data_IF_236212221404
#
_entry.id   IF_236212221404
#
_cell.length_a   1.000
_cell.length_b   1.000
_cell.length_c   1.000
_cell.angle_alpha   90.00
_cell.angle_beta   90.00
_cell.angle_gamma   90.00
#
_symmetry.space_group_name_H-M   'P 1'
#
loop_
_entity.id
_entity.type
_entity.pdbx_description
1 polymer ?
#
# COMPACT_ATOMS: atom_id res chain seq x y z
N UNK A 1 2.21 -24.64 20.63
CA UNK A 1 2.28 -24.35 19.66
C UNK A 1 2.64 -22.76 19.43
N UNK A 2 3.42 -22.08 18.95
CA UNK A 2 3.73 -20.66 19.23
C UNK A 2 2.88 -19.89 19.42
N UNK A 3 2.54 -19.03 20.16
CA UNK A 3 1.68 -17.60 20.11
C UNK A 3 2.01 -16.53 19.82
N UNK A 4 0.94 -15.63 18.84
CA UNK A 4 1.75 -14.76 17.83
C UNK A 4 0.32 -13.88 18.56
N UNK A 5 0.84 -12.60 18.55
CA UNK A 5 0.24 -11.46 18.84
C UNK A 5 0.32 -10.45 18.03
N UNK A 6 -1.09 -10.62 16.94
CA UNK A 6 -0.81 -8.84 16.46
C UNK A 6 -1.42 -7.64 17.22
N UNK A 7 -0.06 -6.76 17.15
CA UNK A 7 -1.08 -5.35 17.40
C UNK A 7 -1.36 -4.18 16.27
N UNK A 8 -2.55 -3.72 16.44
CA UNK A 8 -2.83 -2.72 15.18
C UNK A 8 -3.83 -1.39 16.31
N UNK A 9 -3.38 -0.41 15.94
CA UNK A 9 -4.03 1.02 16.01
C UNK A 9 -4.62 1.36 15.11
N UNK A 10 -4.75 1.41 14.12
CA UNK A 10 -5.48 1.42 12.82
C UNK A 10 -7.04 0.95 12.65
N UNK A 11 -7.96 2.20 12.65
CA UNK A 11 -9.20 2.27 12.43
C UNK A 11 -9.99 1.61 11.50
N UNK A 12 -9.39 2.27 10.16
CA UNK A 12 -9.27 2.35 8.80
C UNK A 12 -9.41 0.62 8.50
N UNK A 13 -10.06 0.73 6.91
CA UNK A 13 -9.67 -0.56 6.58
C UNK A 13 -8.62 -0.69 5.06
N UNK A 14 -7.65 -0.33 5.19
CA UNK A 14 -6.67 -0.21 3.77
C UNK A 14 -5.62 -1.76 3.64
N UNK A 15 -4.70 -1.10 2.65
CA UNK A 15 -3.88 -2.20 2.19
C UNK A 15 -3.22 -3.19 3.46
N UNK A 16 -2.66 -2.40 4.40
CA UNK A 16 -2.10 -2.69 5.43
C UNK A 16 -2.97 -3.88 6.33
N UNK A 17 -4.18 -3.52 6.69
CA UNK A 17 -5.26 -4.87 7.17
C UNK A 17 -5.57 -5.90 6.19
N UNK A 18 -5.48 -5.15 5.24
CA UNK A 18 -5.22 -6.70 4.03
C UNK A 18 -4.41 -7.59 3.94
N UNK A 19 -2.97 -7.17 3.80
CA UNK A 19 -2.07 -7.86 4.38
C UNK A 19 -2.20 -8.57 5.61
N UNK A 20 -2.10 -8.11 6.85
CA UNK A 20 -2.36 -8.14 7.85
C UNK A 20 -3.37 -9.34 8.29
N UNK A 21 -4.72 -9.91 7.36
CA UNK A 21 -5.53 -10.76 7.12
C UNK A 21 -5.02 -11.82 6.59
N UNK A 22 -4.28 -11.43 5.28
CA UNK A 22 -3.54 -13.27 4.79
C UNK A 22 -2.61 -13.32 5.59
N UNK A 23 -1.87 -12.67 6.49
CA UNK A 23 -0.71 -13.59 7.69
C UNK A 23 -1.70 -13.80 8.41
N UNK A 24 -2.62 -13.71 8.88
CA UNK A 24 -3.70 -14.36 10.23
C UNK A 24 -4.18 -16.07 9.51
N UNK A 25 -4.61 -15.55 8.05
CA UNK A 25 -5.54 -16.55 7.68
C UNK A 25 -3.90 -17.79 7.42
N UNK A 26 -2.65 -17.29 6.95
CA UNK A 26 -1.73 -18.17 6.49
C UNK A 26 -1.43 -19.11 8.07
N UNK A 27 -1.13 -18.06 9.21
CA UNK A 27 -0.18 -18.50 10.55
C UNK A 27 -1.68 -19.23 11.29
N UNK A 28 -2.75 -19.28 10.71
CA UNK A 28 -3.95 -20.10 11.44
C UNK A 28 -3.62 -21.69 10.65
N UNK A 29 -3.55 -21.47 9.33
CA UNK A 29 -3.10 -22.88 8.72
C UNK A 29 -1.94 -23.71 9.50
N UNK A 30 -1.17 -23.03 9.72
CA UNK A 30 0.22 -23.80 9.96
C UNK A 30 0.68 -23.82 11.81
N UNK A 31 -0.75 -24.05 12.11
CA UNK A 31 -0.29 -24.23 13.86
C UNK A 31 -0.27 -23.59 15.04
N UNK A 32 -0.18 -21.87 14.10
CA UNK A 32 -0.17 -20.97 15.19
C UNK A 32 -1.28 -20.63 16.10
N UNK A 33 -1.34 -20.50 17.53
CA UNK A 33 -2.34 -19.89 18.20
C UNK A 33 -1.90 -18.56 18.19
N UNK A 34 -3.16 -17.48 17.82
CA UNK A 34 -3.31 -16.29 17.58
C UNK A 34 -4.18 -14.90 18.35
N UNK A 35 -3.71 -14.10 18.35
CA UNK A 35 -4.43 -13.31 19.41
C UNK A 35 -4.26 -11.59 18.54
N UNK A 36 -5.02 -10.59 18.88
CA UNK A 36 -5.38 -9.49 18.02
C UNK A 36 -5.26 -8.38 19.53
N UNK A 37 -4.40 -7.22 20.13
CA UNK A 37 -4.64 -6.26 20.14
C UNK A 37 -5.38 -4.64 19.55
N UNK A 38 -6.29 -4.54 19.50
CA UNK A 38 -7.10 -3.44 18.47
C UNK A 38 -7.11 -2.42 19.38
N UNK A 39 -7.16 -1.24 19.12
CA UNK A 39 -7.79 0.15 19.36
C UNK A 39 -9.17 0.25 18.97
N UNK A 40 -10.14 0.49 19.96
CA UNK A 40 -11.45 0.70 20.27
C UNK A 40 -11.71 0.88 18.74
N UNK A 41 -12.82 0.79 18.29
CA UNK A 41 -13.43 0.78 16.88
C UNK A 41 -12.71 0.58 15.32
N UNK A 42 -11.43 -0.08 15.51
CA UNK A 42 -10.88 -0.90 14.74
C UNK A 42 -11.73 -2.30 13.72
N UNK A 43 -11.89 -1.60 12.38
CA UNK A 43 -12.47 -2.08 11.51
C UNK A 43 -12.14 -3.84 10.95
N UNK A 44 -10.82 -3.76 11.56
CA UNK A 44 -10.08 -5.44 11.70
C UNK A 44 -10.52 -6.13 12.57
N UNK A 45 -11.90 -5.48 13.62
CA UNK A 45 -12.37 -6.48 14.82
C UNK A 45 -13.20 -7.70 13.92
N UNK A 46 -14.12 -7.07 12.88
CA UNK A 46 -15.25 -7.84 12.28
C UNK A 46 -13.88 -9.15 11.93
N UNK A 47 -12.97 -8.86 11.04
CA UNK A 47 -12.00 -10.02 10.35
C UNK A 47 -11.55 -10.79 12.17
N UNK A 48 -11.07 -10.35 13.07
CA UNK A 48 -9.92 -11.28 13.84
C UNK A 48 -11.73 -12.30 14.21
N UNK A 49 -12.81 -11.67 14.19
CA UNK A 49 -14.06 -12.38 14.74
C UNK A 49 -14.29 -13.52 13.98
N UNK A 50 -14.13 -13.25 12.41
CA UNK A 50 -14.41 -13.86 11.49
C UNK A 50 -13.47 -15.63 11.69
N UNK A 51 -12.47 -14.57 11.76
CA UNK A 51 -11.03 -15.93 12.00
C UNK A 51 -10.87 -16.39 13.43
N UNK A 52 -12.04 -16.29 14.13
CA UNK A 52 -12.47 -16.97 15.63
C UNK A 52 -10.86 -16.30 16.76
N UNK A 53 -10.37 -15.34 16.38
CA UNK A 53 -8.97 -14.77 17.08
C UNK A 53 -9.61 -14.04 18.47
N UNK A 54 -9.03 -14.61 19.53
CA UNK A 54 -9.38 -13.23 20.99
C UNK A 54 -9.02 -12.28 20.27
N UNK A 55 -9.70 -10.61 20.99
CA UNK A 55 -9.85 -10.09 20.57
C UNK A 55 -8.87 -8.90 22.10
N UNK A 56 -8.47 -7.92 22.58
CA UNK A 56 -7.65 -7.21 23.20
C UNK A 56 -8.24 -5.82 22.54
N UNK A 57 -8.84 -4.67 24.05
CA UNK A 57 -8.91 -3.75 23.29
C UNK A 57 -7.87 -2.57 24.32
N UNK A 58 -7.38 -1.80 23.71
CA UNK A 58 -6.60 -0.60 24.09
C UNK A 58 -6.09 0.81 23.55
N UNK A 59 -6.60 1.67 23.95
CA UNK A 59 -6.24 3.23 23.37
C UNK A 59 -5.48 3.60 22.62
N UNK A 60 -4.88 2.46 21.79
CA UNK A 60 -3.21 3.02 20.92
C UNK A 60 -3.07 3.93 20.35
N UNK A 61 -4.53 4.78 19.98
CA UNK A 61 -4.27 6.46 19.73
C UNK A 61 -4.22 7.30 20.22
N UNK A 62 -4.70 7.24 21.61
CA UNK A 62 -4.53 8.38 23.11
C UNK A 62 -3.49 7.81 24.16
N UNK A 63 -1.90 8.05 23.61
CA UNK A 63 -1.00 8.13 24.44
C UNK A 63 -1.19 8.40 25.94
N UNK A 64 -1.90 9.87 26.01
CA UNK A 64 -2.07 10.49 27.36
C UNK A 64 -2.86 9.67 28.47
N UNK A 65 -4.09 8.64 27.64
CA UNK A 65 -4.52 7.58 28.41
C UNK A 65 -4.04 6.91 29.34
N UNK A 66 -4.46 6.89 30.94
CA UNK A 66 -4.15 6.13 32.17
C UNK A 66 -4.52 4.79 31.84
N UNK A 67 -5.36 4.51 31.37
CA UNK A 67 -5.35 2.83 31.54
C UNK A 67 -4.47 2.18 30.21
N UNK A 68 -3.50 3.11 29.02
CA UNK A 68 -3.29 2.21 28.07
C UNK A 68 -2.53 1.61 28.77
N UNK A 69 -1.53 1.49 29.26
CA UNK A 69 -0.66 0.38 29.49
C UNK A 69 -1.48 -0.48 30.63
N UNK A 70 -1.97 -0.11 31.02
CA UNK A 70 -2.60 -1.29 32.06
C UNK A 70 -3.01 -2.55 30.84
N UNK A 71 -4.04 -1.86 30.16
CA UNK A 71 -4.45 -2.80 29.18
C UNK A 71 -3.84 -3.40 27.98
N UNK A 72 -2.79 -2.54 27.74
CA UNK A 72 -1.92 -3.44 27.18
C UNK A 72 -1.24 -4.42 28.03
N UNK A 73 -0.54 -4.54 28.87
CA UNK A 73 0.01 -5.01 30.00
C UNK A 73 -1.03 -6.29 30.17
N UNK A 74 -2.22 -6.01 30.71
CA UNK A 74 -3.18 -6.92 30.31
C UNK A 74 -3.06 -8.11 28.96
N UNK A 75 -3.52 -7.49 28.20
CA UNK A 75 -3.57 -8.27 26.71
C UNK A 75 -2.19 -9.69 26.94
N UNK A 76 -0.97 -9.01 27.39
CA UNK A 76 0.69 -9.86 27.54
C UNK A 76 0.69 -10.80 28.08
N UNK A 77 0.15 -10.64 29.42
CA UNK A 77 -0.65 -11.40 30.50
C UNK A 77 -1.46 -12.59 30.00
N UNK A 78 -2.44 -12.28 29.68
CA UNK A 78 -3.44 -13.16 29.45
C UNK A 78 -3.31 -13.81 28.55
N UNK A 79 -3.00 -13.42 27.06
CA UNK A 79 -2.32 -14.66 25.86
C UNK A 79 -0.73 -14.78 26.02
N UNK A 80 -0.14 -14.57 26.63
CA UNK A 80 1.69 -14.43 26.72
C UNK A 80 2.33 -14.84 25.68
N UNK A 81 2.48 -14.01 24.61
CA UNK A 81 2.80 -14.37 23.20
C UNK A 81 4.00 -14.83 23.32
N UNK A 82 4.88 -16.06 22.67
CA UNK A 82 6.05 -15.88 22.35
C UNK A 82 6.73 -14.74 20.90
N UNK A 83 5.96 -14.76 20.31
CA UNK A 83 6.24 -13.43 19.64
C UNK A 83 5.37 -12.31 19.23
N UNK A 84 5.52 -11.35 18.97
CA UNK A 84 4.69 -9.95 18.72
C UNK A 84 4.90 -9.35 17.31
N UNK A 85 4.04 -9.13 16.71
CA UNK A 85 3.52 -8.25 15.57
C UNK A 85 3.45 -7.13 15.90
N UNK A 86 4.16 -5.88 15.36
CA UNK A 86 3.48 -4.33 15.60
C UNK A 86 2.94 -4.16 13.84
N UNK A 87 1.57 -4.03 14.16
CA UNK A 87 1.19 -3.71 12.33
C UNK A 87 0.87 -2.36 12.00
N UNK A 88 1.45 -1.32 12.87
CA UNK A 88 1.30 0.02 12.32
C UNK A 88 2.91 0.80 13.51
N UNK A 89 3.06 1.86 13.04
CA UNK A 89 3.71 2.50 13.44
C UNK A 89 3.24 3.11 14.89
N UNK A 90 2.03 3.35 15.12
CA UNK A 90 1.22 3.48 16.64
C UNK A 90 1.50 2.95 17.67
N UNK A 91 1.04 0.77 17.24
CA UNK A 91 1.08 0.01 17.98
C UNK A 91 2.76 -0.74 18.19
N UNK A 92 3.22 -0.24 17.33
CA UNK A 92 4.71 -0.15 17.09
C UNK A 92 5.16 0.99 18.28
N UNK A 93 5.06 1.87 18.44
CA UNK A 93 5.48 2.68 19.96
C UNK A 93 4.92 2.49 20.93
N UNK A 94 3.26 2.69 21.16
CA UNK A 94 2.83 2.26 22.56
C UNK A 94 2.79 1.26 22.95
N UNK A 95 2.48 -0.18 22.00
CA UNK A 95 2.43 -1.17 22.91
C UNK A 95 3.42 -1.82 22.95
N UNK A 96 4.51 -1.91 21.78
CA UNK A 96 6.27 -1.77 22.23
C UNK A 96 6.66 -1.47 23.43
N UNK A 97 6.40 0.07 23.89
CA UNK A 97 6.89 0.65 24.93
C UNK A 97 6.20 0.07 26.25
N UNK A 98 5.06 -0.71 25.97
CA UNK A 98 4.24 -1.04 27.05
C UNK A 98 4.84 -2.26 27.50
N UNK A 99 4.69 -3.36 26.38
CA UNK A 99 5.56 -4.54 26.72
C UNK A 99 7.06 -4.35 26.32
N UNK A 100 7.89 -3.49 26.82
CA UNK A 100 9.19 -3.59 27.07
C UNK A 100 9.52 -4.46 28.17
N UNK A 101 10.08 -5.36 28.41
CA UNK A 101 10.06 -6.06 29.58
C UNK A 101 10.15 -7.88 29.26
N UNK A 102 8.76 -7.71 28.49
CA UNK A 102 8.01 -9.14 28.29
C UNK A 102 9.11 -9.91 27.41
N UNK A 103 9.13 -10.89 27.46
CA UNK A 103 9.57 -12.01 27.00
C UNK A 103 9.74 -12.41 25.43
N UNK A 104 8.05 -12.23 25.13
CA UNK A 104 8.13 -12.13 23.33
C UNK A 104 9.33 -11.42 22.51
N UNK A 105 9.38 -12.00 21.66
CA UNK A 105 10.47 -11.40 20.65
C UNK A 105 9.35 -10.80 19.36
N UNK A 106 10.02 -9.43 19.57
CA UNK A 106 8.69 -8.70 18.37
C UNK A 106 9.44 -8.19 17.24
N UNK A 107 8.12 -8.15 15.96
CA UNK A 107 8.72 -7.70 15.00
C UNK A 107 8.02 -6.62 14.48
N UNK A 108 8.19 -6.17 13.56
CA UNK A 108 7.54 -4.65 12.84
C UNK A 108 7.21 -4.88 11.56
N UNK A 109 6.21 -4.62 10.46
CA UNK A 109 6.07 -4.76 9.07
C UNK A 109 6.09 -3.05 9.13
N UNK A 110 7.81 -2.47 7.91
CA UNK A 110 7.25 -1.64 7.64
C UNK A 110 6.37 -1.13 6.46
N UNK A 111 5.55 -0.40 6.25
CA UNK A 111 4.91 -0.04 5.23
C UNK A 111 4.42 1.38 4.56
N UNK A 112 5.58 2.22 4.46
CA UNK A 112 5.99 3.25 3.83
C UNK A 112 7.32 3.97 4.02
N UNK A 113 7.77 4.94 2.87
CA UNK A 113 9.13 5.43 3.34
C UNK A 113 9.18 6.43 3.30
N UNK A 114 8.09 6.87 4.53
CA UNK A 114 8.77 8.89 5.21
C UNK A 114 10.00 8.34 6.21
N UNK A 115 10.71 9.41 5.71
CA UNK A 115 12.08 9.70 6.60
C UNK A 115 11.94 9.26 7.64
N UNK A 116 12.85 8.40 8.56
CA UNK A 116 12.85 8.22 9.75
C UNK A 116 13.69 9.10 10.56
N UNK A 117 13.76 10.19 11.10
CA UNK A 117 14.80 10.67 12.38
C UNK A 117 15.27 9.88 13.02
N UNK A 118 16.78 9.89 12.63
CA UNK A 118 17.57 9.52 13.54
C UNK A 118 17.34 9.52 15.34
N UNK A 119 18.08 8.65 16.27
CA UNK A 119 18.05 9.23 17.33
C UNK A 119 16.75 8.85 18.12
N UNK A 120 16.55 9.57 19.63
CA UNK A 120 15.34 9.01 20.35
C UNK A 120 13.64 8.85 19.65
N UNK A 121 14.00 9.99 19.23
CA UNK A 121 12.53 10.51 18.48
C UNK A 121 11.66 9.45 16.88
N UNK A 122 12.80 9.01 16.15
CA UNK A 122 12.54 7.80 15.20
C UNK A 122 13.28 6.43 15.22
N UNK A 123 14.79 6.36 15.26
CA UNK A 123 15.25 5.05 15.09
C UNK A 123 15.08 4.52 16.38
N UNK A 124 14.54 5.23 17.72
CA UNK A 124 14.98 4.11 18.82
C UNK A 124 13.84 3.14 18.92
N UNK A 125 13.00 3.39 17.92
CA UNK A 125 11.73 2.44 18.04
C UNK A 125 12.35 0.85 17.12
N UNK A 126 12.85 1.30 16.42
CA UNK A 126 13.47 -0.31 15.14
C UNK A 126 14.44 -0.70 15.46
N UNK A 127 15.42 0.49 16.35
CA UNK A 127 16.57 -0.40 17.30
C UNK A 127 16.10 -1.05 18.68
N UNK A 128 14.95 -0.37 19.99
CA UNK A 128 14.97 -0.89 20.97
C UNK A 128 13.73 -1.44 21.16
N UNK A 129 12.57 -1.36 20.32
CA UNK A 129 11.48 -1.70 20.71
C UNK A 129 10.94 -2.98 20.07
N UNK A 130 11.89 -3.44 18.96
CA UNK A 130 11.13 -4.95 17.98
C UNK A 130 13.37 -5.19 18.11
N UNK A 131 12.82 -6.38 17.96
CA UNK A 131 14.11 -7.56 17.41
C UNK A 131 14.31 -7.67 16.17
N UNK A 132 13.30 -7.28 15.27
CA UNK A 132 13.55 -7.30 13.90
C UNK A 132 12.55 -6.63 13.11
N UNK A 133 12.85 -6.05 11.99
CA UNK A 133 11.93 -5.07 11.18
C UNK A 133 11.98 -5.70 9.51
N UNK A 134 10.84 -5.70 9.31
CA UNK A 134 10.50 -6.61 8.00
C UNK A 134 9.94 -5.24 7.17
N UNK A 135 10.99 -4.83 6.07
CA UNK A 135 10.59 -3.73 5.10
C UNK A 135 10.06 -4.18 3.69
N UNK A 136 9.00 -3.82 3.13
CA UNK A 136 8.06 -4.04 2.56
C UNK A 136 8.59 -3.84 0.46
N UNK A 137 9.69 -2.82 0.63
CA UNK A 137 10.71 -2.90 -0.71
C UNK A 137 11.72 -2.06 0.50
N UNK A 138 12.82 -1.92 -0.86
CA UNK A 138 13.90 -1.77 -0.81
C UNK A 138 14.00 -0.12 -0.30
N UNK A 139 13.73 0.53 -1.30
CA UNK A 139 13.67 2.22 -0.40
C UNK A 139 13.27 2.30 1.37
N UNK A 140 12.25 1.08 1.54
CA UNK A 140 12.02 1.30 3.05
C UNK A 140 13.19 0.55 4.01
N UNK A 141 13.76 -0.48 3.28
CA UNK A 141 14.94 -0.98 4.05
C UNK A 141 16.56 0.50 3.89
N UNK A 142 16.80 1.01 2.70
CA UNK A 142 17.22 2.43 3.03
C UNK A 142 16.85 2.80 4.35
N UNK A 143 16.08 3.29 4.21
CA UNK A 143 15.32 4.22 5.13
C UNK A 143 15.56 3.57 6.49
N UNK A 144 15.50 2.40 6.43
CA UNK A 144 15.79 1.84 8.06
C UNK A 144 17.21 2.04 8.47
N UNK A 145 18.14 1.74 7.39
CA UNK A 145 19.63 1.81 7.70
C UNK A 145 20.31 2.76 7.74
N UNK A 146 19.77 4.06 7.35
CA UNK A 146 19.92 5.32 7.36
C UNK A 146 19.78 5.83 8.52
N UNK A 147 18.77 4.46 9.34
CA UNK A 147 18.28 5.46 11.06
C UNK A 147 19.04 4.60 11.82
N UNK A 148 19.92 3.80 11.42
CA UNK A 148 20.81 3.12 12.20
C UNK A 148 20.27 1.62 13.06
N UNK A 149 19.50 1.05 11.82
CA UNK A 149 18.68 -0.51 12.28
C UNK A 149 20.13 -1.11 11.84
N UNK A 150 20.63 -2.50 12.07
CA UNK A 150 21.70 -3.22 11.65
C UNK A 150 20.65 -3.74 10.37
N UNK A 151 21.56 -4.31 9.62
CA UNK A 151 21.30 -4.78 8.08
C UNK A 151 21.14 -6.18 8.80
N UNK A 152 21.06 -7.39 9.53
CA UNK A 152 21.05 -8.40 10.07
C UNK A 152 19.82 -8.49 10.72
N UNK A 153 19.19 -7.24 10.87
CA UNK A 153 17.76 -7.08 12.17
C UNK A 153 16.94 -6.79 10.65
N UNK A 154 16.93 -6.70 9.78
CA UNK A 154 16.09 -6.05 8.46
C UNK A 154 16.01 -7.34 7.77
N UNK A 155 14.71 -7.81 7.23
CA UNK A 155 14.38 -8.64 5.93
C UNK A 155 13.45 -7.90 4.85
N UNK A 156 13.83 -8.11 3.80
CA UNK A 156 13.21 -7.72 2.42
C UNK A 156 11.91 -8.53 2.63
N UNK A 157 10.53 -8.57 2.61
CA UNK A 157 9.40 -8.90 2.06
C UNK A 157 8.81 -8.03 1.45
N UNK A 158 8.28 -8.64 0.28
CA UNK A 158 7.56 -7.73 -0.70
C UNK A 158 5.91 -7.42 -0.15
N UNK A 159 5.18 -7.34 0.37
CA UNK A 159 3.85 -7.11 0.03
C UNK A 159 3.50 -7.75 -1.23
N UNK A 160 2.09 -8.88 -1.07
CA UNK A 160 1.87 -9.54 -2.15
C UNK A 160 0.36 -9.08 -2.17
N UNK A 161 -0.61 -9.75 -3.58
CA UNK A 161 -1.62 -9.45 -3.65
C UNK A 161 -2.39 -11.14 -4.54
N UNK A 162 -3.62 -11.49 -4.08
CA UNK A 162 -4.67 -12.46 -4.93
C UNK A 162 -4.59 -11.72 -6.56
N UNK A 163 -3.73 -12.44 -7.53
CA UNK A 163 -3.81 -11.70 -8.60
C UNK A 163 -5.51 -12.43 -9.32
N UNK A 164 -6.18 -13.33 -9.04
CA UNK A 164 -7.21 -13.96 -9.57
C UNK A 164 -7.95 -12.76 -10.15
N UNK A 165 -8.22 -11.93 -9.05
CA UNK A 165 -9.67 -10.64 -8.96
C UNK A 165 -9.57 -9.71 -10.21
N UNK A 166 -7.89 -9.54 -10.95
CA UNK A 166 -6.90 -8.42 -11.78
C UNK A 166 -7.29 -8.65 -12.77
N UNK A 167 -6.82 -10.38 -13.22
CA UNK A 167 -6.58 -10.59 -14.13
C UNK A 167 -7.58 -11.16 -15.48
N UNK A 168 -7.52 -10.83 -16.56
CA UNK A 168 -8.61 -10.49 -17.72
C UNK A 168 -9.70 -9.19 -17.66
N UNK A 169 -8.97 -8.63 -16.32
CA UNK A 169 -10.15 -7.42 -17.06
C UNK A 169 -10.39 -6.69 -17.79
N UNK A 170 -9.20 -6.51 -19.07
CA UNK A 170 -9.20 -5.97 -20.41
C UNK A 170 -10.24 -6.45 -21.23
N UNK A 171 -10.76 -7.70 -21.15
CA UNK A 171 -11.62 -8.14 -21.80
C UNK A 171 -13.04 -7.49 -21.55
N UNK A 172 -13.33 -7.09 -20.35
CA UNK A 172 -14.59 -6.54 -19.58
C UNK A 172 -14.40 -4.61 -20.26
N UNK A 173 -13.68 -4.38 -20.85
CA UNK A 173 -13.21 -2.67 -21.03
C UNK A 173 -13.92 -2.14 -21.70
N UNK A 174 -14.61 -2.31 -22.74
CA UNK A 174 -16.37 -1.73 -23.56
C UNK A 174 -16.99 -1.70 -22.31
N UNK A 175 -17.52 -2.81 -22.18
CA UNK A 175 -18.39 -2.56 -20.35
C UNK A 175 -18.51 -1.84 -18.98
N UNK A 176 -16.95 -2.05 -18.72
CA UNK A 176 -16.67 -1.32 -17.79
C UNK A 176 -16.72 0.84 -18.00
N UNK A 177 -16.36 0.74 -19.49
CA UNK A 177 -16.26 1.87 -20.56
C UNK A 177 -17.96 2.69 -20.17
N UNK A 178 -18.90 1.90 -20.40
CA UNK A 178 -20.37 1.92 -20.67
C UNK A 178 -20.44 2.06 -19.18
N UNK A 179 -20.81 1.86 -18.23
CA UNK A 179 -20.84 2.20 -16.67
C UNK A 179 -20.41 2.69 -16.46
N UNK A 180 -18.57 3.44 -16.39
CA UNK A 180 -18.23 4.45 -16.09
C UNK A 180 -18.58 5.87 -16.81
N UNK A 181 -19.80 5.73 -18.02
CA UNK A 181 -20.07 7.05 -18.47
C UNK A 181 -18.60 7.79 -19.73
N UNK A 182 -17.94 6.52 -19.98
CA UNK A 182 -16.61 7.03 -20.74
C UNK A 182 -16.65 6.81 -22.32
N UNK A 183 -15.92 7.52 -23.14
CA UNK A 183 -16.20 7.26 -24.74
C UNK A 183 -15.33 5.98 -24.84
N UNK A 184 -16.12 4.82 -25.76
CA UNK A 184 -15.35 3.73 -26.33
C UNK A 184 -14.10 4.33 -26.96
N UNK A 185 -14.00 5.18 -27.50
CA UNK A 185 -12.99 5.74 -28.34
C UNK A 185 -11.61 6.74 -27.30
N UNK A 186 -11.96 6.92 -26.22
CA UNK A 186 -10.93 7.53 -25.30
C UNK A 186 -9.97 6.93 -25.20
N UNK A 187 -8.41 7.89 -24.62
CA UNK A 187 -7.61 6.95 -24.33
C UNK A 187 -7.63 7.19 -22.94
N UNK A 188 -7.93 6.67 -21.95
CA UNK A 188 -7.84 6.46 -20.64
C UNK A 188 -6.84 6.45 -19.68
N UNK A 189 -6.42 7.92 -18.88
CA UNK A 189 -5.07 7.93 -18.02
C UNK A 189 -6.02 7.75 -16.36
N UNK A 190 -5.58 6.44 -16.01
CA UNK A 190 -6.40 6.33 -14.51
C UNK A 190 -5.22 6.63 -13.47
N UNK A 191 -5.85 6.90 -12.68
CA UNK A 191 -5.27 7.31 -10.97
C UNK A 191 -6.56 6.52 -9.93
N UNK A 192 -6.39 5.40 -9.77
CA UNK A 192 -7.27 4.91 -8.38
C UNK A 192 -6.80 5.01 -6.96
N UNK A 193 -7.49 5.52 -5.85
CA UNK A 193 -7.37 5.57 -4.70
C UNK A 193 -7.63 6.89 -3.62
N UNK A 194 -7.10 6.57 -2.24
CA UNK A 194 -7.71 7.82 -1.58
C UNK A 194 -7.07 9.28 -1.94
N UNK A 195 -7.65 10.20 -2.01
CA UNK A 195 -7.66 12.00 -2.46
C UNK A 195 -6.81 12.43 -1.65
N UNK A 196 -5.04 11.82 -1.25
CA UNK A 196 -4.63 12.84 -0.85
C UNK A 196 -2.93 13.10 -0.98
N UNK A 197 -2.94 14.36 -0.39
CA UNK A 197 -1.86 15.23 -0.71
C UNK A 197 -0.34 14.55 -1.20
N UNK A 198 0.06 13.11 -0.42
CA UNK A 198 1.06 12.31 -1.23
C UNK A 198 0.66 11.53 -1.92
N UNK A 199 -0.28 11.48 -2.92
CA UNK A 199 -0.37 10.35 -3.75
C UNK A 199 -0.14 11.28 -5.01
N UNK A 200 -0.08 12.54 -4.80
CA UNK A 200 0.37 13.73 -6.02
C UNK A 200 -0.58 13.79 -7.36
N UNK A 201 -2.12 13.26 -7.16
CA UNK A 201 -3.16 13.53 -7.90
C UNK A 201 -3.10 14.98 -8.61
N UNK A 202 -2.93 16.38 -7.67
CA UNK A 202 -2.38 17.87 -8.39
C UNK A 202 -1.48 17.41 -9.56
N UNK A 203 -0.44 16.99 -9.30
CA UNK A 203 0.85 16.90 -10.54
C UNK A 203 0.51 16.50 -11.74
N UNK A 204 -0.55 14.94 -11.46
CA UNK A 204 -1.52 14.87 -12.68
C UNK A 204 -2.19 15.20 -13.63
N UNK A 205 -2.76 16.00 -12.55
CA UNK A 205 -4.07 17.19 -13.51
C UNK A 205 -2.96 18.17 -14.33
N UNK A 206 -1.65 18.63 -13.52
CA UNK A 206 -1.02 19.66 -14.13
C UNK A 206 -0.19 18.46 -15.38
N UNK A 207 0.40 17.57 -15.27
CA UNK A 207 0.51 16.95 -16.11
C UNK A 207 0.14 17.08 -17.66
N UNK A 208 -1.32 16.57 -17.14
CA UNK A 208 -2.34 16.08 -17.97
C UNK A 208 -3.31 17.30 -18.84
N UNK A 209 -2.87 18.12 -18.32
CA UNK A 209 -3.09 19.74 -18.60
C UNK A 209 -2.23 20.22 -20.26
N UNK A 210 -0.98 19.76 -20.06
CA UNK A 210 0.18 19.56 -21.23
C UNK A 210 -0.18 19.23 -22.40
N UNK A 211 -1.11 18.08 -22.32
CA UNK A 211 -1.55 17.04 -23.22
C UNK A 211 -2.64 17.36 -24.08
N UNK A 212 -3.90 17.87 -23.33
CA UNK A 212 -5.11 17.93 -23.56
C UNK A 212 -5.10 18.12 -25.08
N UNK A 213 -4.78 19.70 -25.57
CA UNK A 213 -4.59 19.76 -26.83
C UNK A 213 -3.70 19.16 -27.84
N UNK A 214 -3.00 18.42 -27.53
CA UNK A 214 -2.19 17.62 -28.32
C UNK A 214 -3.14 16.20 -28.41
N UNK A 215 -3.53 16.22 -27.66
CA UNK A 215 -4.64 14.81 -27.60
C UNK A 215 -5.69 14.40 -27.23
N UNK A 216 -6.97 15.58 -27.78
CA UNK A 216 -8.22 15.71 -27.56
C UNK A 216 -9.00 14.35 -27.41
N UNK A 217 -8.59 13.47 -27.78
CA UNK A 217 -9.41 11.85 -27.42
C UNK A 217 -8.74 11.43 -25.65
N UNK A 218 -8.23 11.92 -25.14
CA UNK A 218 -7.48 11.69 -24.02
C UNK A 218 -8.29 12.10 -22.53
N UNK A 219 -8.86 11.15 -21.49
CA UNK A 219 -9.48 11.38 -20.84
C UNK A 219 -8.83 11.28 -19.20
N UNK A 220 -8.59 11.84 -18.31
CA UNK A 220 -8.15 11.98 -17.06
C UNK A 220 -8.99 11.61 -15.98
N UNK A 221 -9.13 9.85 -15.78
CA UNK A 221 -9.89 9.56 -14.51
C UNK A 221 -9.29 8.88 -13.13
N UNK A 222 -9.51 10.09 -12.40
CA UNK A 222 -9.03 9.71 -11.49
C UNK A 222 -10.43 9.80 -10.14
N UNK A 223 -10.26 7.82 -9.69
CA UNK A 223 -11.60 7.63 -8.99
C UNK A 223 -11.11 7.34 -7.88
N UNK A 224 -11.39 7.89 -6.59
CA UNK A 224 -11.36 8.03 -5.34
C UNK A 224 -12.11 8.99 -4.24
N UNK A 225 -11.68 8.85 -3.09
CA UNK A 225 -12.25 10.15 -2.62
C UNK A 225 -11.73 10.40 -1.34
N UNK A 226 -11.55 11.36 -1.05
CA UNK A 226 -10.28 11.85 0.49
C UNK A 226 -10.36 13.86 0.67
N UNK A 227 -9.45 13.88 1.57
CA UNK A 227 -9.42 15.51 1.65
C UNK A 227 -8.91 16.36 0.81
N UNK A 228 -8.29 15.54 -0.73
CA UNK A 228 -8.64 16.59 -1.71
C UNK A 228 -9.38 17.06 -2.49
N UNK A 229 -10.15 16.11 -2.68
CA UNK A 229 -11.41 16.11 -3.55
C UNK A 229 -11.47 17.69 -4.01
N UNK A 230 -11.98 18.38 -3.22
CA UNK A 230 -12.59 20.09 -3.15
C UNK A 230 -11.79 21.03 -3.65
N UNK A 231 -10.00 20.52 -3.80
CA UNK A 231 -9.01 21.11 -4.21
C UNK A 231 -8.88 20.76 -5.73
N UNK A 232 -8.99 18.87 -5.87
CA UNK A 232 -8.56 18.72 -7.02
C UNK A 232 -10.05 19.32 -8.11
N UNK A 233 -11.30 19.39 -7.87
CA UNK A 233 -12.18 20.32 -8.51
C UNK A 233 -11.82 21.44 -8.30
N UNK A 234 -11.88 22.53 -8.03
CA UNK A 234 -10.70 23.66 -7.96
C UNK A 234 -9.83 23.74 -9.10
N UNK A 235 -8.45 22.84 -9.06
CA UNK A 235 -8.10 22.69 -9.93
C UNK A 235 -8.54 22.74 -11.36
N UNK A 236 -9.33 21.67 -11.21
CA UNK A 236 -10.07 21.20 -12.67
C UNK A 236 -10.45 22.11 -13.49
N UNK A 237 -11.18 22.57 -12.69
CA UNK A 237 -12.26 24.57 -13.00
C UNK A 237 -11.07 25.72 -13.34
N UNK A 238 -10.51 25.87 -12.57
CA UNK A 238 -9.54 26.57 -13.14
C UNK A 238 -8.61 26.61 -14.52
N UNK A 239 -8.16 25.47 -14.31
CA UNK A 239 -7.25 24.91 -15.73
C UNK A 239 -8.33 24.31 -17.20
N UNK A 240 -9.93 24.87 -17.11
CA UNK A 240 -10.63 24.37 -17.95
C UNK A 240 -10.83 22.97 -18.45
N UNK A 241 -10.49 22.17 -17.44
CA UNK A 241 -10.59 20.64 -17.99
C UNK A 241 -11.38 19.76 -17.38
N UNK A 242 -12.80 20.81 -17.56
CA UNK A 242 -13.58 19.81 -16.74
C UNK A 242 -14.73 18.49 -17.36
N UNK A 243 -14.25 18.54 -19.05
CA UNK A 243 -14.97 17.58 -19.48
C UNK A 243 -13.59 16.57 -19.86
N UNK A 244 -12.55 16.81 -19.80
CA UNK A 244 -11.88 16.25 -19.78
C UNK A 244 -10.55 15.57 -18.71
N UNK A 245 -11.22 16.07 -17.02
CA UNK A 245 -11.05 15.38 -16.22
C UNK A 245 -11.96 14.84 -15.45
N UNK A 246 -12.37 13.35 -15.02
CA UNK A 246 -13.12 12.94 -14.69
C UNK A 246 -13.06 12.57 -13.08
N UNK A 247 -13.34 13.06 -12.11
CA UNK A 247 -13.56 13.06 -10.53
C UNK A 247 -14.77 11.92 -9.71
N UNK A 248 -15.11 11.06 -10.08
CA UNK A 248 -16.30 10.59 -9.48
C UNK A 248 -16.62 10.22 -8.00
N UNK A 249 -15.56 10.66 -7.43
CA UNK A 249 -15.23 10.01 -6.05
C UNK A 249 -15.42 8.69 -5.96
N UNK A 250 -15.68 7.68 -5.26
CA UNK A 250 -15.30 6.28 -4.81
C UNK A 250 -16.08 5.81 -5.90
N UNK A 251 -15.44 4.78 -6.79
CA UNK A 251 -16.13 3.88 -7.73
C UNK A 251 -16.15 2.59 -6.69
N UNK A 252 -17.34 1.66 -7.29
CA UNK A 252 -17.45 -0.02 -6.73
C UNK A 252 -18.43 -0.59 -7.64
N UNK A 253 -17.75 -1.07 -7.90
CA UNK A 253 -16.49 -2.17 -7.70
C UNK A 253 -15.47 -1.66 -8.46
N UNK A 254 -13.85 -1.52 -8.16
CA UNK A 254 -13.20 -0.64 -8.45
C UNK A 254 -12.36 -1.61 -9.59
N UNK A 255 -12.99 -2.50 -9.98
CA UNK A 255 -12.41 -3.35 -11.52
C UNK A 255 -12.59 -2.66 -12.05
N UNK A 256 -13.93 -2.12 -12.27
CA UNK A 256 -14.52 -1.54 -13.74
C UNK A 256 -13.62 -0.24 -13.91
N UNK A 257 -12.88 0.50 -13.25
CA UNK A 257 -11.83 1.24 -13.11
C UNK A 257 -10.71 1.15 -14.25
N UNK A 258 -10.08 -0.04 -13.96
CA UNK A 258 -8.76 -0.99 -14.15
C UNK A 258 -9.16 -1.30 -15.46
N UNK A 259 -10.45 -1.96 -16.04
CA UNK A 259 -10.68 -2.81 -17.11
C UNK A 259 -11.14 -1.54 -18.19
N UNK A 260 -11.34 0.23 -17.60
CA UNK A 260 -11.83 1.01 -18.51
C UNK A 260 -10.28 2.00 -19.10
N UNK A 261 -9.24 1.18 -18.57
CA UNK A 261 -7.79 1.98 -18.41
C UNK A 261 -7.53 1.91 -19.41
N UNK A 262 -6.89 2.51 -20.33
CA UNK A 262 -5.30 2.13 -21.05
C UNK A 262 -3.96 2.36 -20.25
N UNK A 263 -4.02 3.51 -19.45
CA UNK A 263 -2.32 4.09 -19.17
C UNK A 263 -2.85 3.62 -17.38
N UNK A 264 -2.33 2.81 -16.18
CA UNK A 264 -2.69 3.94 -14.73
C UNK A 264 -1.33 4.30 -14.23
N UNK A 265 -1.41 5.98 -13.43
CA UNK A 265 -0.78 6.12 -12.91
C UNK A 265 -0.27 6.64 -11.54
N UNK A 266 0.67 6.72 -11.32
CA UNK A 266 0.79 6.99 -9.58
C UNK A 266 1.93 7.94 -9.52
N UNK A 267 1.79 9.07 -9.49
CA UNK A 267 2.97 10.14 -9.04
C UNK A 267 3.01 11.01 -7.66
N UNK A 268 3.06 9.16 -6.45
CA UNK A 268 3.00 9.37 -5.27
C UNK A 268 4.46 10.51 -4.71
N UNK A 269 4.07 11.12 -3.75
CA UNK A 269 5.53 11.72 -2.75
C UNK A 269 6.01 10.27 -2.22
N UNK A 270 4.76 9.61 -1.24
CA UNK A 270 5.52 8.47 -0.29
C UNK A 270 4.43 7.93 -0.70
N UNK A 271 5.34 6.33 -0.59
CA UNK A 271 4.45 5.11 -0.79
C UNK A 271 5.50 3.92 0.11
N UNK A 272 4.51 2.79 0.23
CA UNK A 272 5.86 1.47 0.69
C UNK A 272 5.54 0.92 -0.89
N UNK A 273 5.02 -0.61 -0.72
CA UNK A 273 4.93 -1.00 -2.10
C UNK A 273 3.33 -0.78 -2.68
N UNK A 274 2.98 -0.20 -3.71
CA UNK A 274 1.84 0.42 -3.73
C UNK A 274 0.70 -0.91 -4.58
N UNK A 275 -0.01 -1.15 -3.21
CA UNK A 275 -1.38 -2.27 -3.88
C UNK A 275 -1.48 -1.61 -5.26
N UNK A 276 -2.06 -0.28 -5.54
CA UNK A 276 -2.99 0.08 -6.96
C UNK A 276 -2.01 0.21 -7.98
N UNK A 277 -0.78 -0.17 -7.95
CA UNK A 277 0.29 -0.03 -9.03
C UNK A 277 0.14 -1.76 -8.84
N UNK A 278 0.45 -3.07 -7.98
CA UNK A 278 -0.10 -3.99 -8.04
C UNK A 278 -1.54 -4.62 -9.03
N UNK A 279 -2.27 -3.85 -8.65
CA UNK A 279 -3.83 -4.12 -9.09
C UNK A 279 -3.64 -3.78 -10.56
N UNK A 280 -3.15 -2.76 -10.79
CA UNK A 280 -2.92 -2.39 -12.29
C UNK A 280 -1.45 -3.06 -12.94
N UNK A 281 -0.51 -4.24 -12.50
CA UNK A 281 0.17 -4.76 -13.18
C UNK A 281 -0.55 -6.03 -13.61
N UNK A 282 -1.60 -6.29 -12.52
CA UNK A 282 -1.82 -7.88 -12.96
C UNK A 282 -3.40 -7.81 -13.92
N UNK A 283 -3.56 -6.38 -13.92
CA UNK A 283 -4.64 -5.69 -14.92
C UNK A 283 -4.00 -5.90 -16.73
N UNK A 284 -2.79 -6.39 -16.30
CA UNK A 284 -2.05 -5.51 -17.70
C UNK A 284 -1.97 -4.56 -18.02
N UNK A 285 -2.13 -3.59 -17.15
CA UNK A 285 -1.80 -2.01 -17.81
C UNK A 285 -0.58 -1.56 -17.64
N UNK A 286 0.11 -0.81 -18.63
CA UNK A 286 0.87 -0.05 -18.48
C UNK A 286 1.15 1.02 -17.61
N UNK A 287 2.25 1.46 -17.00
CA UNK A 287 2.05 2.45 -15.61
C UNK A 287 2.93 3.68 -15.98
N UNK A 288 2.97 4.96 -15.32
CA UNK A 288 3.68 5.94 -14.75
C UNK A 288 3.82 6.10 -14.05
N UNK A 289 4.25 5.93 -13.05
CA UNK A 289 4.96 5.91 -11.54
C UNK A 289 5.93 7.07 -11.22
N UNK A 290 5.82 7.30 -9.62
CA UNK A 290 7.02 8.32 -9.47
C UNK A 290 8.16 7.58 -8.74
N UNK A 291 9.34 7.71 -8.38
CA UNK A 291 10.25 7.17 -7.37
C UNK A 291 9.81 7.02 -5.82
N UNK A 292 8.49 6.86 -5.93
CA UNK A 292 7.94 7.20 -4.49
C UNK A 292 7.94 5.74 -3.84
N UNK A 293 8.60 5.17 -2.81
CA UNK A 293 9.04 3.71 -1.87
C UNK A 293 9.18 2.89 -3.21
N UNK A 294 8.63 1.96 -3.13
CA UNK A 294 8.69 0.66 -3.80
C UNK A 294 8.01 0.92 -5.30
N UNK A 295 7.46 2.02 -5.77
CA UNK A 295 6.91 1.96 -7.46
C UNK A 295 8.08 1.64 -7.97
N UNK A 296 9.19 2.27 -8.45
CA UNK A 296 10.38 1.27 -9.16
C UNK A 296 10.73 0.26 -8.84
N UNK A 297 10.28 -0.36 -7.90
CA UNK A 297 10.67 -1.74 -7.75
C UNK A 297 9.61 -2.67 -8.15
N UNK A 298 8.15 -2.39 -8.47
CA UNK A 298 7.09 -2.95 -9.46
C UNK A 298 7.50 -2.55 -10.65
N UNK A 299 7.72 -1.41 -11.15
CA UNK A 299 7.64 -0.92 -12.48
C UNK A 299 8.94 -0.83 -12.76
N UNK A 300 9.38 -1.32 -13.99
CA UNK A 300 11.07 -1.35 -14.71
C UNK A 300 11.13 -0.28 -16.05
N UNK A 301 11.68 1.11 -15.85
CA UNK A 301 11.64 2.00 -16.37
C UNK A 301 12.12 1.67 -17.96
N UNK A 302 11.33 1.92 -18.80
CA UNK A 302 11.18 1.55 -20.53
C UNK A 302 11.03 0.19 -20.72
N UNK A 303 10.53 -0.95 -19.50
CA UNK A 303 10.00 -2.13 -19.88
C UNK A 303 8.91 -2.85 -19.80
N UNK A 304 8.42 -2.15 -18.62
CA UNK A 304 7.06 -2.09 -17.73
C UNK A 304 5.66 -1.34 -17.39
N UNK A 305 6.72 -0.17 -17.86
CA UNK A 305 6.04 0.83 -17.34
C UNK A 305 7.31 2.49 -17.49
N UNK A 306 6.91 3.45 -17.29
CA UNK A 306 8.50 4.73 -16.80
C UNK A 306 8.23 5.03 -15.62
N UNK A 307 9.49 5.78 -14.92
CA UNK A 307 9.45 5.95 -13.57
C UNK A 307 9.73 7.66 -13.32
N UNK A 308 9.45 8.18 -13.33
CA UNK A 308 9.35 9.66 -13.10
C UNK A 308 9.91 10.19 -11.91
N UNK A 309 10.41 11.52 -11.74
CA UNK A 309 10.71 12.34 -10.61
C UNK A 309 9.56 12.42 -9.97
N UNK A 310 9.60 12.40 -8.26
CA UNK A 310 8.38 13.49 -7.47
C UNK A 310 8.22 14.49 -8.09
N UNK A 311 6.87 15.07 -7.63
CA UNK A 311 6.70 15.80 -8.21
C UNK A 311 7.20 16.98 -9.71
N UNK A 312 7.32 15.90 -10.54
CA UNK A 312 7.78 16.73 -11.54
C UNK A 312 6.74 16.33 -12.73
N UNK A 313 5.49 17.30 -12.87
CA UNK A 313 4.60 17.12 -13.78
C UNK A 313 5.14 17.14 -15.29
N UNK A 314 6.46 17.50 -15.49
CA UNK A 314 6.76 17.83 -17.05
C UNK A 314 7.39 16.28 -17.47
N UNK A 315 8.22 15.85 -16.70
CA UNK A 315 8.03 14.52 -16.74
C UNK A 315 6.94 13.32 -16.61
N UNK A 316 6.25 14.04 -16.08
CA UNK A 316 4.86 12.98 -15.68
C UNK A 316 4.74 13.08 -17.41
N UNK A 317 4.03 14.12 -17.71
CA UNK A 317 3.54 14.64 -19.05
C UNK A 317 4.47 13.89 -20.68
N UNK A 318 5.74 13.95 -20.12
CA UNK A 318 6.69 13.40 -21.47
C UNK A 318 6.33 11.93 -21.65
N UNK A 319 6.14 11.29 -20.55
CA UNK A 319 5.61 9.78 -20.22
C UNK A 319 4.50 9.25 -20.87
N UNK A 320 3.58 10.37 -20.09
CA UNK A 320 2.34 10.02 -20.92
C UNK A 320 2.40 10.00 -22.20
N UNK A 321 2.75 10.94 -22.80
CA UNK A 321 2.70 11.15 -24.32
C UNK A 321 3.50 10.19 -25.15
N UNK A 322 3.91 9.46 -24.87
CA UNK A 322 4.98 8.20 -25.36
C UNK A 322 3.83 7.22 -25.21
N UNK A 323 2.69 7.08 -24.62
CA UNK A 323 1.67 6.48 -24.60
C UNK A 323 0.77 6.49 -25.29
N UNK A 324 0.51 7.48 -25.20
CA UNK A 324 -0.44 8.35 -25.92
C UNK A 324 -0.32 8.20 -27.81
N UNK A 325 1.02 8.76 -28.04
CA UNK A 325 1.74 8.66 -29.66
C UNK A 325 1.88 7.38 -30.06
N UNK A 326 1.93 6.23 -29.29
CA UNK A 326 2.38 4.76 -29.31
C UNK A 326 1.73 3.80 -28.50
N UNK A 327 0.16 3.35 -28.93
CA UNK A 327 -0.70 2.71 -28.00
C UNK A 327 -0.12 1.25 -28.24
N UNK A 328 0.81 0.82 -28.69
CA UNK A 328 1.25 -0.22 -29.37
C UNK A 328 2.57 -0.64 -28.11
N UNK A 329 3.29 0.29 -27.67
CA UNK A 329 3.87 0.18 -26.15
C UNK A 329 3.22 -0.13 -25.24
N UNK A 330 2.30 1.24 -25.12
CA UNK A 330 1.58 0.88 -23.66
C UNK A 330 1.02 -0.59 -23.97
N UNK A 331 0.25 -1.45 -24.63
CA UNK A 331 0.08 -2.59 -24.64
C UNK A 331 1.18 -3.81 -24.38
N UNK A 332 2.26 -3.62 -25.00
CA UNK A 332 3.96 -4.22 -24.71
C UNK A 332 3.94 -4.32 -23.09
N UNK A 333 4.22 -3.06 -22.69
CA UNK A 333 4.64 -2.83 -21.33
C UNK A 333 3.57 -3.34 -20.31
N UNK A 334 2.23 -3.25 -20.38
CA UNK A 334 1.24 -4.23 -19.45
C UNK A 334 1.71 -5.20 -19.54
N UNK A 335 2.01 -5.78 -20.92
CA UNK A 335 2.11 -7.36 -20.43
C UNK A 335 3.03 -8.20 -19.81
N UNK A 336 3.98 -6.84 -20.09
CA UNK A 336 5.41 -6.96 -19.45
C UNK A 336 5.19 -7.00 -18.20
N UNK A 337 4.35 -6.11 -17.48
CA UNK A 337 4.02 -5.90 -16.07
C UNK A 337 3.24 -7.30 -15.47
N UNK A 338 2.88 -7.01 -16.11
CA UNK A 338 1.65 -8.54 -15.27
C UNK A 338 2.58 -10.08 -15.67
N UNK A 339 3.09 -10.13 -16.55
CA UNK A 339 4.50 -10.96 -16.24
C UNK A 339 5.62 -11.29 -14.86
N UNK A 340 6.14 -9.64 -14.90
CA UNK A 340 7.07 -9.47 -13.82
C UNK A 340 6.20 -9.48 -12.89
N UNK A 341 4.86 -9.21 -11.86
CA UNK A 341 4.05 -9.13 -11.27
C UNK A 341 3.53 -10.32 -10.25
N UNK A 342 3.32 -11.31 -11.47
CA UNK A 342 3.03 -12.90 -11.24
C UNK A 342 3.91 -13.77 -10.22
N UNK A 343 5.22 -13.66 -11.14
CA UNK A 343 6.36 -13.57 -10.41
C UNK A 343 6.83 -13.60 -9.05
N UNK A 344 6.62 -12.38 -9.08
CA UNK A 344 7.10 -11.20 -7.66
C UNK A 344 6.33 -11.00 -6.75
N UNK A 345 4.73 -10.65 -7.08
CA UNK A 345 4.18 -9.65 -5.78
C UNK A 345 2.70 -10.72 -5.60
N UNK A 346 2.89 -11.75 -5.80
CA UNK A 346 1.36 -12.89 -5.68
C UNK A 346 1.71 -12.90 -4.21
N UNK A 347 0.26 -13.28 -3.69
CA UNK A 347 0.33 -13.44 -2.02
C UNK A 347 0.88 -14.94 -1.85
N UNK A 348 1.51 -15.18 -2.33
CA UNK A 348 2.01 -16.70 -1.96
C UNK A 348 2.68 -16.74 -1.53
N UNK A 349 4.19 -15.60 -1.39
CA UNK A 349 5.00 -15.68 -1.36
C UNK A 349 5.09 -15.13 0.58
N UNK A 350 3.96 -13.64 0.65
CA UNK A 350 4.02 -13.30 2.06
C UNK A 350 3.85 -14.23 3.37
N UNK A 351 2.77 -14.69 3.00
CA UNK A 351 3.16 -15.81 4.73
C UNK A 351 4.24 -16.42 4.75
N UNK A 352 4.76 -17.30 3.86
CA UNK A 352 6.35 -18.36 4.05
C UNK A 352 7.16 -17.54 4.37
N UNK A 353 7.16 -16.22 3.43
CA UNK A 353 8.44 -15.28 3.92
C UNK A 353 8.27 -14.98 5.57
N UNK A 354 7.43 -14.06 5.59
CA UNK A 354 6.67 -13.68 7.37
C UNK A 354 7.24 -14.93 8.52
N UNK A 355 6.61 -15.98 8.01
CA UNK A 355 6.71 -17.37 8.63
C UNK A 355 8.23 -17.40 9.35
N UNK A 356 9.33 -17.54 8.08
CA UNK A 356 10.71 -17.61 8.18
C UNK A 356 11.33 -17.13 8.96
N UNK A 357 11.03 -15.53 9.03
CA UNK A 357 10.96 -14.55 10.24
C UNK A 357 10.68 -14.78 11.67
N UNK A 358 9.45 -15.26 11.45
CA UNK A 358 8.86 -15.47 13.07
C UNK A 358 9.53 -16.61 13.69
N UNK A 359 9.94 -17.76 12.65
CA UNK A 359 10.86 -18.89 13.17
C UNK A 359 12.20 -18.89 13.52
N UNK A 360 12.66 -17.58 12.89
CA UNK A 360 14.37 -17.52 13.24
C UNK A 360 14.09 -16.64 14.72
N UNK A 361 13.15 -15.89 14.53
CA UNK A 361 13.11 -14.94 15.96
C UNK A 361 12.52 -16.10 17.55
N UNK A 362 12.21 -17.23 17.28
CA UNK A 362 11.57 -18.36 18.15
C UNK A 362 12.84 -19.21 18.15
N UNK A 363 13.89 -19.75 17.43
CA UNK A 363 14.98 -19.90 17.92
C UNK A 363 16.10 -19.57 17.98
N UNK A 364 16.35 -17.79 18.25
CA UNK A 364 17.17 -16.98 18.39
C UNK A 364 16.78 -16.92 20.06
#
# INVERSE_FOLDING_TARGET
MPRLLHCLAEQGYSGGEVQLRMLAEHFAKHGYEQGVLLAPGARFRATAEDLGLPVWEAPLRRWWRPDLRAKIRRAFREFDPDVTQFADGRSHYLAGLAARGHRSKKFTIRRIDYPIRRGWKGGFRYTQLVDHTIAICDAIRQRLLAAGVADDRITLVYDGLDPGPWTGLREQRAEARQRLGLPSDAFVITLAGVLRPRKGQHVLIDAFAQLVDEFPEAVLFLAGDGSEMGRLRQQVTRMRLGEKVKLPGRVSPVFDVYAASDVFTMPSFHEGLCNACLEASFAALPQVVSTAGGNAEIVVDGETGYVVPKGDADALAAALRRYLAAPATAVAHGAAGLERSMRMFTDDHLGPEVQAVVEQLLGS
#
